data_IF_552783550510
#
_entry.id   IF_552783550510
#
_cell.length_a   1.000
_cell.length_b   1.000
_cell.length_c   1.000
_cell.angle_alpha   90.00
_cell.angle_beta   90.00
_cell.angle_gamma   90.00
#
_symmetry.space_group_name_H-M   'P 1'
#
loop_
_entity.id
_entity.type
_entity.pdbx_description
1 polymer ?
#
# COMPACT_ATOMS: atom_id res chain seq x y z
N UNK A 1 7.96 7.40 -67.80
CA UNK A 1 6.55 5.95 -67.72
C UNK A 1 7.76 5.03 -66.96
N UNK A 2 6.48 4.48 -65.81
CA UNK A 2 7.58 2.84 -65.83
C UNK A 2 7.57 2.04 -66.34
N UNK A 3 8.51 1.15 -66.63
CA UNK A 3 7.87 -0.11 -65.25
C UNK A 3 9.21 -0.76 -65.21
N UNK A 4 9.37 -1.55 -63.91
CA UNK A 4 10.47 -2.41 -63.54
C UNK A 4 10.18 -3.99 -64.27
N UNK A 5 11.54 -4.61 -64.35
CA UNK A 5 11.62 -6.27 -63.95
C UNK A 5 13.22 -6.49 -63.85
N UNK A 6 13.95 -6.61 -62.81
CA UNK A 6 14.07 -7.90 -62.12
C UNK A 6 14.22 -9.40 -62.98
N UNK A 7 14.80 -9.64 -62.35
CA UNK A 7 15.11 -11.47 -62.54
C UNK A 7 16.87 -11.64 -61.75
N UNK A 8 16.88 -11.75 -60.27
CA UNK A 8 17.77 -12.44 -60.01
C UNK A 8 17.14 -13.80 -59.46
N UNK A 9 17.84 -14.76 -59.24
CA UNK A 9 17.62 -16.09 -59.16
C UNK A 9 18.94 -16.73 -58.11
N UNK A 10 18.84 -17.69 -57.06
CA UNK A 10 19.33 -18.40 -56.21
C UNK A 10 20.34 -17.63 -55.22
N UNK A 11 19.26 -17.97 -53.61
CA UNK A 11 19.82 -18.44 -52.84
C UNK A 11 18.45 -19.17 -51.71
N UNK A 12 18.50 -20.62 -52.15
CA UNK A 12 17.46 -21.56 -51.22
C UNK A 12 18.37 -21.59 -49.59
N UNK A 13 17.86 -20.47 -48.92
CA UNK A 13 18.22 -20.98 -47.43
C UNK A 13 16.70 -20.64 -47.08
N UNK A 14 16.27 -22.46 -46.66
CA UNK A 14 15.55 -22.83 -45.56
C UNK A 14 15.91 -22.23 -44.39
N UNK A 15 15.81 -21.60 -44.36
CA UNK A 15 15.97 -21.03 -42.58
C UNK A 15 15.39 -22.80 -41.51
N UNK A 16 15.56 -23.53 -41.07
CA UNK A 16 15.33 -24.12 -39.98
C UNK A 16 14.85 -23.41 -39.23
N UNK A 17 14.08 -23.19 -38.73
CA UNK A 17 13.35 -22.76 -37.80
C UNK A 17 13.36 -23.87 -36.61
N UNK A 18 14.41 -24.33 -35.77
CA UNK A 18 14.60 -24.69 -34.50
C UNK A 18 14.11 -24.40 -33.63
N UNK A 19 12.20 -24.68 -34.01
CA UNK A 19 11.56 -25.15 -32.46
C UNK A 19 12.21 -25.51 -31.77
N UNK A 20 13.26 -24.98 -31.33
CA UNK A 20 13.68 -24.93 -29.62
C UNK A 20 12.36 -24.83 -28.59
N UNK A 21 11.86 -26.00 -28.35
CA UNK A 21 11.06 -26.07 -27.32
C UNK A 21 11.41 -25.57 -26.08
N UNK A 22 11.83 -24.08 -25.95
CA UNK A 22 12.16 -23.91 -24.48
C UNK A 22 11.35 -24.09 -23.37
N UNK A 23 11.36 -25.20 -23.03
CA UNK A 23 10.54 -25.46 -21.77
C UNK A 23 10.66 -24.41 -21.28
N UNK A 24 9.29 -23.80 -20.79
CA UNK A 24 9.13 -22.73 -20.11
C UNK A 24 8.99 -23.02 -18.39
N UNK A 25 10.40 -23.06 -18.52
CA UNK A 25 10.43 -23.52 -17.03
C UNK A 25 9.57 -22.64 -15.79
N UNK A 26 8.30 -23.73 -15.63
CA UNK A 26 7.12 -23.11 -15.07
C UNK A 26 7.19 -22.19 -13.64
N UNK A 27 8.45 -22.82 -12.91
CA UNK A 27 8.95 -22.53 -11.76
C UNK A 27 9.44 -21.06 -11.91
N UNK A 28 10.17 -20.65 -13.00
CA UNK A 28 10.68 -18.94 -13.31
C UNK A 28 9.60 -18.12 -13.94
N UNK A 29 8.65 -18.60 -14.32
CA UNK A 29 7.22 -17.86 -14.73
C UNK A 29 6.16 -17.33 -13.87
N UNK A 30 6.17 -18.40 -12.97
CA UNK A 30 5.08 -18.61 -11.58
C UNK A 30 5.97 -17.44 -10.37
N UNK A 31 7.54 -17.15 -10.15
CA UNK A 31 8.10 -16.53 -9.54
C UNK A 31 8.46 -14.94 -10.11
N UNK A 32 7.96 -14.71 -11.65
CA UNK A 32 7.97 -13.56 -12.13
C UNK A 32 6.12 -12.72 -12.01
N UNK A 33 5.51 -13.77 -12.29
CA UNK A 33 4.37 -13.46 -11.68
C UNK A 33 3.65 -13.10 -10.44
N UNK A 34 4.07 -13.86 -9.31
CA UNK A 34 4.21 -13.72 -7.85
C UNK A 34 5.28 -12.15 -7.91
N UNK A 35 6.18 -11.78 -7.86
CA UNK A 35 6.77 -10.77 -8.25
C UNK A 35 5.96 -9.48 -9.06
N UNK A 36 5.30 -9.55 -10.06
CA UNK A 36 4.67 -8.66 -10.10
C UNK A 36 3.17 -8.28 -9.30
N UNK A 37 2.64 -9.70 -9.02
CA UNK A 37 1.67 -9.40 -7.97
C UNK A 37 1.51 -8.40 -6.74
N UNK A 38 2.70 -9.04 -6.41
CA UNK A 38 3.24 -8.23 -5.19
C UNK A 38 3.45 -6.87 -5.31
N UNK A 39 4.09 -6.41 -6.46
CA UNK A 39 4.61 -4.88 -7.02
C UNK A 39 3.63 -4.36 -7.45
N UNK A 40 2.46 -4.82 -8.20
CA UNK A 40 1.14 -4.15 -7.92
C UNK A 40 0.34 -4.28 -6.51
N UNK A 41 0.18 -5.11 -5.49
CA UNK A 41 -0.21 -5.21 -4.54
C UNK A 41 0.50 -3.62 -3.81
N UNK A 42 2.12 -3.60 -3.75
CA UNK A 42 3.02 -2.14 -2.92
C UNK A 42 2.61 -1.32 -3.64
N UNK A 43 2.17 -1.09 -4.64
CA UNK A 43 1.78 0.59 -5.89
C UNK A 43 0.25 0.84 -5.02
N UNK A 44 -0.77 -0.52 -4.84
CA UNK A 44 -2.15 0.15 -4.15
C UNK A 44 -1.92 0.14 -2.57
N UNK A 45 -0.81 -0.24 -1.95
CA UNK A 45 -0.37 -0.48 -0.41
C UNK A 45 0.07 1.48 -0.47
N UNK A 46 1.00 1.91 -0.85
CA UNK A 46 1.77 2.92 -1.37
C UNK A 46 0.54 4.02 -1.43
N UNK A 47 -0.27 4.12 -2.76
CA UNK A 47 -1.24 5.12 -2.68
C UNK A 47 -2.58 4.88 -1.46
N UNK A 48 -2.99 3.82 -1.12
CA UNK A 48 -3.52 4.11 0.39
C UNK A 48 -2.83 4.69 1.36
N UNK A 49 -1.39 4.81 1.49
CA UNK A 49 -0.65 4.90 3.03
C UNK A 49 -0.94 6.68 3.35
N UNK A 50 -1.00 7.86 2.10
CA UNK A 50 -1.18 9.30 2.06
C UNK A 50 -2.53 9.44 2.62
N UNK A 51 -3.33 8.83 1.84
CA UNK A 51 -4.51 9.07 2.03
C UNK A 51 -5.21 8.87 3.77
N UNK A 52 -4.68 7.67 4.35
CA UNK A 52 -4.70 7.02 5.75
C UNK A 52 -3.39 8.04 6.89
N UNK A 53 -2.42 8.66 6.25
CA UNK A 53 -1.43 9.28 6.85
C UNK A 53 -2.90 10.61 7.10
N UNK A 54 -3.05 11.15 6.25
CA UNK A 54 -4.01 12.13 6.09
C UNK A 54 -5.07 11.88 7.27
N UNK A 55 -5.95 10.68 7.26
CA UNK A 55 -7.34 10.75 8.49
C UNK A 55 -6.51 10.75 9.16
N UNK A 56 -5.65 9.87 9.67
CA UNK A 56 -4.70 10.13 10.83
C UNK A 56 -4.65 11.46 11.74
N UNK A 57 -3.94 12.16 10.80
CA UNK A 57 -3.87 13.45 11.30
C UNK A 57 -5.23 14.32 11.52
N UNK A 58 -6.02 14.26 10.82
CA UNK A 58 -7.57 14.93 10.53
C UNK A 58 -7.77 14.28 12.41
N UNK A 59 -7.58 12.84 12.18
CA UNK A 59 -8.39 12.16 13.46
C UNK A 59 -7.75 12.93 14.75
N UNK A 60 -6.60 13.02 14.67
CA UNK A 60 -5.95 13.34 15.88
C UNK A 60 -6.08 14.79 16.15
N UNK A 61 -6.13 15.86 15.00
CA UNK A 61 -6.45 17.30 15.21
C UNK A 61 -8.00 17.32 15.98
N UNK A 62 -9.28 16.29 15.40
CA UNK A 62 -10.56 16.01 16.07
C UNK A 62 -10.10 15.93 17.94
N UNK A 63 -9.42 15.04 18.23
CA UNK A 63 -9.26 14.45 19.44
C UNK A 63 -8.61 15.96 20.07
N UNK A 64 -7.90 16.57 19.88
CA UNK A 64 -7.16 17.31 20.62
C UNK A 64 -7.99 18.32 20.74
N UNK A 65 -8.85 19.20 19.89
CA UNK A 65 -9.45 20.27 19.95
C UNK A 65 -10.86 19.47 20.88
N UNK A 66 -11.37 18.31 20.70
CA UNK A 66 -12.32 17.61 21.49
C UNK A 66 -11.89 17.72 23.17
N UNK A 67 -10.92 17.30 23.29
CA UNK A 67 -9.91 17.16 24.47
C UNK A 67 -9.92 18.44 25.34
N UNK A 68 -9.52 19.72 24.35
CA UNK A 68 -9.81 20.99 24.53
C UNK A 68 -10.49 21.60 25.34
N UNK A 69 -11.59 21.24 24.54
CA UNK A 69 -13.34 21.65 24.44
C UNK A 69 -13.91 20.38 26.08
N UNK A 70 -13.65 19.32 26.15
CA UNK A 70 -13.49 18.88 27.55
C UNK A 70 -13.12 19.74 28.58
N UNK A 71 -11.79 20.01 28.49
CA UNK A 71 -10.95 20.75 29.56
C UNK A 71 -12.05 21.78 29.93
N UNK A 72 -12.12 22.59 28.86
CA UNK A 72 -12.65 23.96 29.29
C UNK A 72 -14.18 23.71 30.23
N UNK A 73 -14.89 22.66 29.22
CA UNK A 73 -16.18 22.45 30.07
C UNK A 73 -16.29 22.02 31.75
N UNK A 74 -15.29 21.07 31.84
CA UNK A 74 -14.67 20.98 33.12
C UNK A 74 -14.68 22.17 33.66
N UNK A 75 -13.22 22.69 33.69
CA UNK A 75 -13.46 23.76 34.56
C UNK A 75 -14.29 24.72 34.40
N UNK A 76 -14.92 25.07 33.67
CA UNK A 76 -16.09 25.96 33.89
C UNK A 76 -17.44 25.24 34.89
N UNK A 77 -17.31 24.06 34.91
CA UNK A 77 -18.07 23.25 35.99
C UNK A 77 -17.19 23.38 36.94
N UNK A 78 -15.92 23.52 37.53
CA UNK A 78 -14.91 23.35 38.44
C UNK A 78 -15.53 24.74 39.67
N UNK A 79 -15.49 25.52 38.73
CA UNK A 79 -16.05 26.70 39.12
C UNK A 79 -17.15 27.49 39.31
N UNK A 80 -18.12 26.65 39.05
CA UNK A 80 -19.39 26.59 39.77
C UNK A 80 -20.04 25.43 40.32
N UNK A 81 -19.44 24.15 41.41
CA UNK A 81 -19.81 23.41 41.71
C UNK A 81 -21.52 22.85 41.62
N UNK A 82 -22.19 21.46 40.96
CA UNK A 82 -23.37 21.69 41.45
C UNK A 82 -24.37 22.34 40.29
N UNK A 83 -23.79 23.28 39.86
CA UNK A 83 -24.71 23.35 38.65
C UNK A 83 -24.98 22.80 37.76
N UNK A 84 -25.96 21.91 37.37
CA UNK A 84 -27.01 20.55 36.70
C UNK A 84 -26.40 21.09 35.19
N UNK A 85 -26.70 22.00 34.56
CA UNK A 85 -26.06 22.36 33.12
C UNK A 85 -24.77 22.41 32.68
N UNK A 86 -24.01 23.15 33.56
CA UNK A 86 -22.85 22.94 33.63
C UNK A 86 -22.11 21.51 33.25
N UNK A 87 -22.68 20.69 34.24
CA UNK A 87 -22.88 18.97 34.68
C UNK A 87 -22.89 18.42 33.14
N UNK A 88 -24.20 18.85 32.94
CA UNK A 88 -24.45 18.37 31.93
C UNK A 88 -23.69 18.30 30.28
N UNK A 89 -23.30 19.70 29.93
CA UNK A 89 -22.67 19.51 28.68
C UNK A 89 -21.20 19.40 29.26
N UNK A 90 -20.10 19.23 30.23
CA UNK A 90 -19.01 18.95 30.30
C UNK A 90 -18.82 17.36 30.36
N UNK A 91 -20.12 16.38 30.74
CA UNK A 91 -20.27 15.00 30.39
C UNK A 91 -20.27 14.85 28.90
N UNK A 92 -21.17 15.73 28.55
CA UNK A 92 -21.31 15.55 26.62
C UNK A 92 -20.39 15.86 26.02
N UNK A 93 -18.91 16.77 26.65
CA UNK A 93 -17.82 16.87 25.79
C UNK A 93 -17.18 16.05 25.97
N UNK A 94 -17.09 15.71 27.54
CA UNK A 94 -16.06 14.01 27.85
C UNK A 94 -16.48 12.82 27.03
N UNK A 95 -17.52 12.44 26.91
CA UNK A 95 -18.17 11.48 25.56
C UNK A 95 -17.38 12.07 24.27
N UNK A 96 -17.73 13.25 23.83
CA UNK A 96 -17.13 13.43 22.79
C UNK A 96 -15.52 13.22 22.34
N UNK A 97 -14.98 13.62 23.45
CA UNK A 97 -13.44 13.77 23.20
C UNK A 97 -12.57 12.13 23.63
N UNK A 98 -13.56 11.38 24.50
CA UNK A 98 -13.39 9.50 24.29
C UNK A 98 -13.84 8.91 22.93
N UNK A 99 -14.29 9.22 22.24
CA UNK A 99 -15.05 9.23 20.82
C UNK A 99 -13.66 9.70 20.04
N UNK A 100 -13.63 11.09 20.25
CA UNK A 100 -12.38 11.22 19.05
C UNK A 100 -11.02 10.59 19.46
N UNK A 101 -10.95 10.89 20.59
CA UNK A 101 -9.46 9.78 21.02
C UNK A 101 -9.01 8.53 20.38
N UNK A 102 -10.45 7.87 20.84
CA UNK A 102 -10.28 6.10 20.19
C UNK A 102 -10.47 6.57 18.50
N UNK A 103 -11.05 7.14 17.91
CA UNK A 103 -11.00 7.39 16.39
C UNK A 103 -9.59 7.38 15.91
N UNK A 104 -8.61 8.47 16.80
CA UNK A 104 -7.41 8.43 16.23
C UNK A 104 -6.34 8.12 16.46
N UNK A 105 -6.71 6.58 17.43
CA UNK A 105 -6.01 5.66 18.09
C UNK A 105 -6.33 4.64 16.96
N UNK A 106 -7.81 4.36 16.20
CA UNK A 106 -7.90 3.69 15.28
C UNK A 106 -7.09 4.06 13.93
N UNK A 107 -7.42 5.24 13.76
CA UNK A 107 -6.82 5.64 12.60
C UNK A 107 -5.12 5.92 12.65
N UNK A 108 -4.38 5.55 13.38
CA UNK A 108 -3.00 5.64 13.86
C UNK A 108 -2.74 4.19 13.20
N UNK A 109 -3.43 3.43 14.30
CA UNK A 109 -3.33 1.65 13.85
C UNK A 109 -3.41 1.05 12.32
N UNK A 110 -4.06 1.86 12.10
CA UNK A 110 -4.52 1.70 10.54
C UNK A 110 -3.18 1.82 9.59
N UNK A 111 -2.71 3.22 9.84
CA UNK A 111 -1.56 3.39 9.04
C UNK A 111 0.01 2.35 9.57
N UNK A 112 -0.26 2.35 11.09
CA UNK A 112 0.53 1.38 11.50
C UNK A 112 1.01 -0.22 10.87
N UNK A 113 -0.34 -0.90 11.13
CA UNK A 113 -1.06 -2.29 9.69
C UNK A 113 -0.02 -1.62 8.27
N UNK A 114 -0.86 -0.87 7.76
CA UNK A 114 -0.48 -0.51 6.30
C UNK A 114 0.86 -0.50 6.11
N UNK A 115 1.89 0.39 7.20
CA UNK A 115 3.11 0.21 6.96
C UNK A 115 4.00 -1.11 6.99
N UNK A 116 3.17 -1.94 7.80
CA UNK A 116 3.76 -3.47 8.34
C UNK A 116 3.13 -4.28 7.04
N UNK A 117 2.48 -4.07 6.38
CA UNK A 117 1.62 -5.18 4.87
C UNK A 117 2.60 -4.28 3.90
N UNK A 118 3.17 -2.94 3.65
CA UNK A 118 4.02 -2.65 2.47
C UNK A 118 5.35 -3.19 2.54
N UNK A 119 5.47 -3.20 4.13
CA UNK A 119 7.50 -3.97 4.65
C UNK A 119 7.58 -5.26 4.20
N UNK A 120 6.37 -6.22 4.76
CA UNK A 120 5.98 -7.55 4.50
C UNK A 120 5.59 -8.02 2.92
N UNK A 121 5.17 -6.87 2.11
CA UNK A 121 5.38 -6.90 0.64
C UNK A 121 6.54 -6.73 0.11
N UNK A 122 7.48 -5.75 0.60
CA UNK A 122 8.88 -5.47 0.13
C UNK A 122 9.42 -6.95 -0.24
N UNK A 123 9.10 -7.28 1.41
CA UNK A 123 10.79 -8.35 1.86
C UNK A 123 10.11 -9.98 0.92
N UNK A 124 8.86 -9.89 0.43
CA UNK A 124 8.45 -11.00 -0.43
C UNK A 124 8.73 -10.53 -1.56
N UNK A 125 8.56 -10.03 -2.40
CA UNK A 125 9.31 -9.44 -3.52
C UNK A 125 10.87 -9.52 -3.44
N UNK A 126 11.49 -9.07 -2.41
CA UNK A 126 13.17 -8.98 -2.17
C UNK A 126 13.60 -10.82 -2.19
N UNK A 127 12.57 -11.52 -1.50
CA UNK A 127 12.91 -13.18 -1.46
C UNK A 127 12.58 -13.78 -2.92
N UNK A 128 11.84 -13.13 -3.77
CA UNK A 128 11.11 -14.18 -4.79
C UNK A 128 12.30 -13.97 -5.69
N UNK A 129 12.43 -12.26 -5.51
CA UNK A 129 13.78 -11.80 -6.68
C UNK A 129 15.02 -12.36 -6.38
N UNK A 130 15.86 -13.26 -5.59
CA UNK A 130 16.77 -13.79 -4.52
C UNK A 130 16.62 -15.08 -5.08
N UNK A 131 15.37 -15.80 -5.30
CA UNK A 131 15.05 -17.00 -5.40
C UNK A 131 15.45 -16.90 -7.39
N UNK A 132 14.65 -15.97 -8.07
CA UNK A 132 14.68 -15.86 -9.69
C UNK A 132 16.07 -15.88 -10.07
N UNK A 133 17.24 -14.86 -9.59
CA UNK A 133 18.46 -14.62 -9.48
C UNK A 133 19.42 -15.87 -9.15
N UNK A 134 19.03 -16.56 -8.32
CA UNK A 134 19.78 -18.18 -8.47
C UNK A 134 19.14 -19.29 -9.88
N UNK A 135 17.96 -18.80 -10.03
CA UNK A 135 17.68 -19.75 -11.22
C UNK A 135 18.13 -19.09 -12.41
N UNK A 136 18.17 -17.79 -12.29
CA UNK A 136 19.31 -17.82 -13.91
C UNK A 136 20.66 -18.07 -13.80
N UNK A 137 21.25 -17.58 -12.60
CA UNK A 137 22.86 -18.26 -12.58
C UNK A 137 23.20 -19.62 -12.89
N UNK A 138 22.00 -20.02 -11.91
CA UNK A 138 22.43 -21.72 -12.32
C UNK A 138 21.95 -22.19 -14.16
N UNK A 139 21.30 -21.63 -14.77
CA UNK A 139 21.22 -21.76 -15.60
C UNK A 139 22.69 -21.47 -16.68
N UNK A 140 23.70 -21.08 -16.28
CA UNK A 140 24.97 -20.21 -16.74
C UNK A 140 25.91 -20.92 -16.95
N UNK A 141 26.20 -21.74 -16.19
CA UNK A 141 27.05 -23.11 -16.17
C UNK A 141 26.00 -24.53 -16.67
#
# INVERSE_FOLDING_TARGET
MRKVLLLTPIALLFFCMSVSAQEVNTDSLSLVSKINADQTKLEKLQSQLEQQIKKKEDATMRAQESANENLKAANKLSDKPGNKKLARRADKKASIAKRDAKNARKASGRVDDLQKDIENTKQRITANQGKLNKFKDGRRE
#
